data_IF_639492840253
#
_entry.id   IF_639492840253
#
_cell.length_a   1.000
_cell.length_b   1.000
_cell.length_c   1.000
_cell.angle_alpha   90.00
_cell.angle_beta   90.00
_cell.angle_gamma   90.00
#
_symmetry.space_group_name_H-M   'P 1'
#
loop_
_entity.id
_entity.type
_entity.pdbx_description
1 polymer ?
#
# COMPACT_ATOMS: atom_id res chain seq x y z
N UNK A 1 -30.74 24.31 26.79
CA UNK A 1 -29.46 23.83 25.71
C UNK A 1 -28.21 24.10 25.66
N UNK A 2 -27.72 22.40 26.59
CA UNK A 2 -26.18 22.34 26.53
C UNK A 2 -26.09 21.64 25.32
N UNK A 3 -25.42 21.96 25.10
CA UNK A 3 -24.68 21.15 23.70
C UNK A 3 -23.19 20.91 24.62
N UNK A 4 -23.70 19.56 24.73
CA UNK A 4 -22.70 18.38 25.11
C UNK A 4 -21.46 18.21 24.29
N UNK A 5 -20.09 18.86 24.05
CA UNK A 5 -19.33 18.87 23.88
C UNK A 5 -19.07 16.92 22.97
N UNK A 6 -18.95 16.57 22.45
CA UNK A 6 -18.79 14.62 21.86
C UNK A 6 -17.96 14.15 22.75
N UNK A 7 -18.55 13.79 23.80
CA UNK A 7 -17.30 12.80 24.37
C UNK A 7 -16.30 12.19 23.59
N UNK A 8 -15.19 12.36 24.06
CA UNK A 8 -13.84 11.72 22.91
C UNK A 8 -14.10 10.24 23.45
N UNK A 9 -14.72 9.76 22.22
CA UNK A 9 -15.47 8.25 22.37
C UNK A 9 -14.22 6.93 21.81
N UNK A 10 -13.39 7.77 20.65
CA UNK A 10 -12.31 6.77 20.00
C UNK A 10 -11.13 6.90 20.51
N UNK A 11 -10.37 6.21 21.23
CA UNK A 11 -8.81 5.96 21.70
C UNK A 11 -8.13 5.53 20.81
N UNK A 12 -7.03 5.86 20.78
CA UNK A 12 -5.76 5.51 19.65
C UNK A 12 -4.67 5.56 20.14
N UNK A 13 -3.54 5.95 18.94
CA UNK A 13 -2.58 6.65 19.51
C UNK A 13 -1.76 7.30 18.08
N UNK A 14 -1.27 8.11 19.05
CA UNK A 14 -0.69 9.49 18.23
C UNK A 14 0.87 9.97 18.47
N UNK A 15 1.38 10.56 17.27
CA UNK A 15 2.57 11.08 17.25
C UNK A 15 2.09 12.23 17.49
N UNK A 16 3.10 12.90 18.19
CA UNK A 16 2.93 14.93 18.39
C UNK A 16 3.95 15.29 17.80
N UNK A 17 5.12 15.34 18.05
CA UNK A 17 6.02 15.80 17.51
C UNK A 17 6.83 14.58 16.28
N UNK A 18 7.60 15.08 16.07
CA UNK A 18 8.82 14.71 14.84
C UNK A 18 9.65 13.40 15.55
N UNK A 19 10.02 13.08 16.25
CA UNK A 19 10.25 11.87 17.44
C UNK A 19 9.85 10.52 16.94
N UNK A 20 8.41 10.52 16.54
CA UNK A 20 7.25 9.28 16.23
C UNK A 20 6.83 8.80 17.02
N UNK A 21 7.48 8.80 18.46
CA UNK A 21 6.84 8.50 19.69
C UNK A 21 5.31 8.46 19.70
N UNK A 22 4.64 7.56 19.69
CA UNK A 22 3.46 7.31 19.96
C UNK A 22 2.78 7.02 21.23
N UNK A 23 1.83 8.06 21.94
CA UNK A 23 1.15 8.14 23.07
C UNK A 23 -0.18 7.56 22.81
N UNK A 24 -0.85 7.25 24.23
CA UNK A 24 -2.58 7.50 23.87
C UNK A 24 -2.84 8.74 23.83
N UNK A 25 -3.90 8.88 22.94
CA UNK A 25 -4.88 9.99 22.25
C UNK A 25 -6.31 9.80 22.07
N UNK A 26 -7.01 10.75 22.69
CA UNK A 26 -8.70 10.62 22.97
C UNK A 26 -9.35 11.72 22.14
N UNK A 27 -10.06 11.02 20.66
CA UNK A 27 -10.37 11.62 20.25
C UNK A 27 -11.69 11.50 19.71
N UNK A 28 -13.02 12.38 19.17
CA UNK A 28 -13.96 11.86 18.27
C UNK A 28 -13.84 12.00 16.68
N UNK A 29 -14.52 11.08 16.34
CA UNK A 29 -14.72 11.00 14.96
C UNK A 29 -16.49 11.74 14.55
N UNK A 30 -16.07 11.85 13.00
CA UNK A 30 -17.77 12.64 12.92
C UNK A 30 -18.96 11.37 12.75
N UNK A 31 -20.11 12.08 12.51
CA UNK A 31 -20.91 11.18 12.85
C UNK A 31 -21.39 10.30 11.62
N UNK A 32 -21.90 8.88 11.84
CA UNK A 32 -21.82 8.20 10.88
C UNK A 32 -23.32 8.67 9.65
N UNK A 33 -23.08 9.22 8.78
CA UNK A 33 -23.50 9.54 7.46
C UNK A 33 -24.23 8.79 7.13
N UNK A 34 -25.44 8.52 5.72
CA UNK A 34 -26.15 8.11 5.51
C UNK A 34 -25.54 6.86 4.37
N UNK A 35 -24.83 7.27 3.97
CA UNK A 35 -23.73 6.20 2.66
C UNK A 35 -22.26 5.65 3.46
N UNK A 36 -22.37 5.70 4.84
CA UNK A 36 -20.67 5.45 5.66
C UNK A 36 -21.39 3.78 6.46
N UNK A 37 -19.98 3.29 6.45
CA UNK A 37 -19.81 2.12 7.35
C UNK A 37 -18.82 2.93 8.75
N UNK A 38 -19.51 2.36 10.19
CA UNK A 38 -18.53 2.40 10.89
C UNK A 38 -18.00 0.78 11.44
N UNK A 39 -16.66 0.97 11.54
CA UNK A 39 -15.82 -0.29 11.62
C UNK A 39 -15.23 -0.19 12.74
N UNK A 40 -15.22 -1.32 13.72
CA UNK A 40 -14.46 -1.24 14.76
C UNK A 40 -13.15 -2.31 14.72
N UNK A 41 -12.64 -1.80 14.88
CA UNK A 41 -10.78 -1.70 14.65
C UNK A 41 -10.37 -3.52 15.11
N UNK A 42 -10.16 -4.31 14.57
CA UNK A 42 -9.56 -5.47 14.96
C UNK A 42 -7.83 -5.58 15.23
N UNK A 43 -7.41 -4.99 13.49
CA UNK A 43 -6.34 -5.37 13.57
C UNK A 43 -5.83 -3.90 12.33
N UNK A 44 -4.85 -3.51 12.46
CA UNK A 44 -4.26 -2.07 11.59
C UNK A 44 -2.52 -3.19 10.97
N UNK A 45 -2.24 -2.92 9.86
CA UNK A 45 -0.98 -3.19 9.39
C UNK A 45 -0.24 -2.08 10.06
N UNK A 46 1.00 -1.98 9.68
CA UNK A 46 2.09 -1.18 10.39
C UNK A 46 3.00 -1.53 8.85
N UNK A 47 2.75 0.05 8.51
CA UNK A 47 3.92 0.26 7.03
C UNK A 47 5.32 1.19 7.15
N UNK A 48 5.92 1.30 5.92
CA UNK A 48 6.95 2.20 6.48
C UNK A 48 6.42 3.61 6.19
N UNK A 49 5.40 3.54 5.45
CA UNK A 49 4.68 5.40 5.35
C UNK A 49 4.30 5.95 6.83
N UNK A 50 3.52 4.67 7.54
CA UNK A 50 3.07 5.16 9.65
C UNK A 50 4.57 5.59 9.69
N UNK A 51 5.44 4.72 10.14
CA UNK A 51 6.77 4.99 10.21
C UNK A 51 7.23 6.77 9.77
N UNK A 52 7.50 6.82 8.57
CA UNK A 52 8.24 8.02 7.85
C UNK A 52 6.84 9.24 7.87
N UNK A 53 5.85 9.08 8.28
CA UNK A 53 4.66 10.04 8.81
C UNK A 53 4.71 10.69 10.37
N UNK A 54 4.89 9.72 10.81
CA UNK A 54 4.80 10.33 12.33
C UNK A 54 6.58 11.09 12.78
N UNK A 55 7.87 10.51 11.73
CA UNK A 55 8.95 11.00 12.31
C UNK A 55 9.00 12.63 10.95
N UNK A 56 8.06 12.94 10.49
CA UNK A 56 7.68 14.16 9.77
C UNK A 56 8.75 14.21 8.48
N UNK A 57 9.21 12.93 7.99
CA UNK A 57 10.26 12.75 6.54
C UNK A 57 10.13 13.63 5.42
N UNK A 58 8.72 13.63 5.31
CA UNK A 58 8.52 14.69 3.97
C UNK A 58 8.02 15.90 4.63
N UNK A 59 8.22 16.19 5.77
CA UNK A 59 7.91 17.95 5.91
C UNK A 59 6.22 18.15 6.20
N UNK A 60 5.42 17.47 6.06
CA UNK A 60 3.95 17.46 6.00
C UNK A 60 3.00 16.86 6.91
N UNK A 61 3.61 16.80 7.82
CA UNK A 61 3.01 15.94 9.09
C UNK A 61 2.23 16.98 10.01
N UNK A 62 0.97 16.48 9.94
CA UNK A 62 -0.18 16.98 11.28
C UNK A 62 -0.25 16.53 12.18
N UNK A 63 0.42 17.46 13.60
CA UNK A 63 0.34 16.58 14.57
C UNK A 63 -1.03 17.16 15.38
N UNK A 64 -1.39 16.17 16.91
CA UNK A 64 -1.73 14.94 16.39
C UNK A 64 -1.64 13.94 15.27
N UNK A 65 -0.90 12.95 15.07
CA UNK A 65 -0.64 12.63 14.00
C UNK A 65 -1.23 10.97 14.63
N UNK A 66 -2.57 10.25 14.32
CA UNK A 66 -2.85 8.70 14.51
C UNK A 66 -2.03 7.80 13.01
N UNK A 67 -1.44 7.35 12.99
CA UNK A 67 -1.27 6.85 11.80
C UNK A 67 -1.56 5.38 11.57
N UNK A 68 -1.84 4.35 10.33
CA UNK A 68 -2.14 2.97 10.06
C UNK A 68 -3.49 3.51 9.15
N UNK A 69 -2.78 2.58 8.01
CA UNK A 69 -4.03 2.84 6.33
C UNK A 69 -3.65 1.51 6.14
N UNK A 70 -3.66 0.04 7.01
CA UNK A 70 -3.97 -1.34 6.86
C UNK A 70 -4.79 -1.93 7.33
N UNK A 71 -5.97 -1.25 7.81
CA UNK A 71 -7.28 -1.74 8.54
C UNK A 71 -8.35 -2.60 8.20
N UNK A 72 -8.32 -3.10 9.16
CA UNK A 72 -8.81 -4.47 9.30
C UNK A 72 -9.87 -4.55 10.54
N UNK A 73 -11.05 -4.51 10.39
CA UNK A 73 -12.07 -4.70 11.55
C UNK A 73 -13.57 -5.18 10.95
N UNK A 74 -14.36 -5.44 11.91
CA UNK A 74 -15.88 -5.60 11.92
C UNK A 74 -17.00 -4.52 12.13
N UNK A 75 -17.68 -4.77 10.98
CA UNK A 75 -18.86 -3.85 10.90
C UNK A 75 -19.66 -3.19 11.82
N UNK A 76 -19.43 -2.37 12.57
CA UNK A 76 -20.42 -2.03 14.07
C UNK A 76 -21.35 -1.57 13.77
N UNK A 77 -21.75 -0.51 12.63
CA UNK A 77 -23.22 0.97 12.59
C UNK A 77 -22.76 0.62 11.12
N UNK A 78 -24.05 0.85 10.40
CA UNK A 78 -23.98 1.15 8.68
C UNK A 78 -25.13 1.97 8.75
N UNK A 79 -25.19 3.30 7.63
CA UNK A 79 -25.54 4.25 7.25
C UNK A 79 -27.10 3.50 6.58
N UNK A 80 -27.79 4.38 6.50
CA UNK A 80 -29.23 4.06 5.62
C UNK A 80 -29.48 3.65 4.33
N UNK A 81 -28.51 4.29 3.66
CA UNK A 81 -28.12 3.77 2.45
C UNK A 81 -27.22 2.89 1.96
N UNK A 82 -26.29 2.20 3.07
CA UNK A 82 -25.46 1.22 2.74
C UNK A 82 -26.64 -0.04 2.93
N UNK A 83 -26.12 -0.77 1.42
CA UNK A 83 -26.67 -2.12 0.96
C UNK A 83 -25.80 -3.20 1.07
N UNK A 84 -24.26 -2.77 0.84
CA UNK A 84 -23.33 -3.47 0.44
C UNK A 84 -22.73 -4.62 1.68
N UNK A 85 -23.30 -3.94 2.99
CA UNK A 85 -22.41 -4.11 4.45
C UNK A 85 -23.48 -4.23 5.22
N UNK A 86 -23.67 -5.34 6.37
CA UNK A 86 -24.18 -5.07 7.43
C UNK A 86 -23.16 -5.42 8.71
N UNK A 87 -23.93 -5.22 9.46
CA UNK A 87 -23.25 -5.20 10.78
C UNK A 87 -22.52 -6.76 10.62
N UNK A 88 -21.80 -6.60 11.56
CA UNK A 88 -20.71 -8.18 11.49
C UNK A 88 -20.26 -8.55 10.88
N UNK A 89 -20.21 -8.17 9.43
CA UNK A 89 -19.27 -8.22 8.39
C UNK A 89 -18.15 -8.12 8.39
N UNK A 90 -16.86 -8.83 7.87
CA UNK A 90 -15.53 -8.41 8.12
C UNK A 90 -15.18 -7.51 6.55
N UNK A 91 -14.47 -5.84 6.88
CA UNK A 91 -14.31 -5.07 5.89
C UNK A 91 -12.73 -4.98 5.86
N UNK A 92 -12.26 -4.29 5.41
CA UNK A 92 -10.80 -3.51 5.12
C UNK A 92 -10.91 -2.30 4.98
N UNK A 93 -10.10 -1.19 5.09
CA UNK A 93 -10.19 0.30 4.71
C UNK A 93 -8.55 0.38 4.38
N UNK A 94 -8.12 1.06 2.98
CA UNK A 94 -7.13 0.86 2.53
C UNK A 94 -6.26 2.50 2.97
N UNK A 95 -5.21 3.09 1.95
CA UNK A 95 -4.76 3.89 1.87
C UNK A 95 -5.67 5.39 1.97
N UNK A 96 -6.52 5.19 1.60
CA UNK A 96 -7.68 6.70 1.09
C UNK A 96 -9.09 6.39 1.57
N UNK A 97 -9.70 7.29 2.44
CA UNK A 97 -11.42 7.19 2.66
C UNK A 97 -11.97 7.87 1.71
N UNK A 98 -11.77 8.92 1.19
CA UNK A 98 -12.55 9.87 0.46
C UNK A 98 -12.12 10.51 -1.30
N UNK A 99 -13.09 10.68 -2.06
CA UNK A 99 -12.54 11.37 -3.38
C UNK A 99 -13.24 12.49 -3.82
N UNK A 100 -14.02 12.99 -4.69
CA UNK A 100 -14.89 13.56 -5.26
C UNK A 100 -16.05 12.82 -5.69
N UNK A 101 -15.44 11.55 -6.33
CA UNK A 101 -16.58 11.23 -6.78
C UNK A 101 -17.37 11.53 -7.68
N UNK A 102 -16.87 12.21 -8.30
CA UNK A 102 -17.75 12.92 -9.71
C UNK A 102 -16.73 12.65 -10.92
N UNK A 103 -15.55 13.06 -10.59
CA UNK A 103 -14.32 12.92 -11.75
C UNK A 103 -14.22 11.85 -13.27
N UNK A 104 -13.83 11.87 -14.03
CA UNK A 104 -13.53 10.29 -14.35
C UNK A 104 -12.93 9.56 -14.03
N UNK A 105 -12.16 9.73 -13.58
CA UNK A 105 -11.27 8.55 -12.87
C UNK A 105 -12.17 7.91 -11.44
N UNK A 106 -13.11 8.96 -10.79
CA UNK A 106 -13.56 8.21 -9.64
C UNK A 106 -14.86 7.82 -10.52
N UNK A 107 -15.64 7.68 -12.09
CA UNK A 107 -16.57 7.46 -12.30
C UNK A 107 -15.99 5.93 -13.00
N UNK A 108 -14.88 5.87 -13.46
CA UNK A 108 -14.23 4.79 -13.61
C UNK A 108 -13.57 3.58 -12.44
N UNK A 109 -13.90 4.06 -11.56
CA UNK A 109 -13.56 3.36 -10.23
C UNK A 109 -11.86 3.33 -10.28
N UNK A 110 -11.34 4.56 -10.45
CA UNK A 110 -9.95 4.81 -10.14
C UNK A 110 -9.56 5.49 -9.38
N UNK A 111 -10.34 6.11 -7.73
CA UNK A 111 -10.34 7.01 -6.97
C UNK A 111 -9.09 7.34 -6.61
N UNK A 112 -8.08 6.52 -6.58
CA UNK A 112 -6.99 7.13 -6.24
C UNK A 112 -6.16 7.76 -7.52
N UNK A 113 -6.40 8.20 -8.18
CA UNK A 113 -6.21 9.20 -9.54
C UNK A 113 -7.19 10.80 -9.29
N UNK A 114 -8.06 10.21 -8.42
CA UNK A 114 -8.78 11.89 -8.25
C UNK A 114 -8.61 12.86 -8.94
N UNK A 115 -9.07 13.79 -10.04
CA UNK A 115 -8.79 14.55 -10.67
C UNK A 115 -9.00 15.61 -9.68
N UNK A 116 -9.83 15.77 -8.68
CA UNK A 116 -9.66 16.71 -6.90
C UNK A 116 -8.81 16.24 -6.48
N UNK A 117 -8.21 15.57 -5.91
CA UNK A 117 -7.35 14.72 -5.06
C UNK A 117 -7.80 13.74 -4.23
N UNK A 118 -7.54 12.34 -4.15
CA UNK A 118 -8.32 11.63 -2.90
C UNK A 118 -7.49 12.07 -1.44
N UNK A 119 -8.51 11.50 -0.93
CA UNK A 119 -8.49 11.90 0.48
C UNK A 119 -7.69 10.49 1.72
N UNK A 120 -6.34 11.32 2.18
CA UNK A 120 -6.07 9.84 2.99
C UNK A 120 -6.29 9.41 4.13
N UNK A 121 -6.05 8.09 4.48
CA UNK A 121 -6.32 7.36 5.57
C UNK A 121 -6.09 8.32 7.04
N UNK A 122 -5.04 8.82 6.68
CA UNK A 122 -4.57 9.81 7.94
C UNK A 122 -4.02 10.75 7.02
N UNK A 123 -3.32 11.67 7.99
CA UNK A 123 -2.66 13.22 7.55
C UNK A 123 -3.19 13.83 6.41
N UNK A 124 -4.22 13.01 5.75
CA UNK A 124 -5.56 13.96 4.62
C UNK A 124 -6.25 15.05 5.42
N UNK A 125 -6.65 16.11 5.03
CA UNK A 125 -7.86 16.95 5.20
C UNK A 125 -8.74 16.35 4.54
N UNK A 126 -10.28 16.15 5.50
CA UNK A 126 -11.29 15.36 4.32
C UNK A 126 -11.98 17.13 4.01
N UNK A 127 -13.01 16.47 3.51
CA UNK A 127 -14.30 17.51 3.00
C UNK A 127 -14.37 18.35 4.41
N UNK A 128 -14.77 18.09 4.80
CA UNK A 128 -15.36 18.53 6.46
C UNK A 128 -14.29 19.63 6.69
N UNK A 129 -13.23 19.44 6.49
CA UNK A 129 -12.01 20.37 6.76
C UNK A 129 -11.40 19.83 8.42
N UNK A 130 -11.65 18.42 8.74
CA UNK A 130 -10.99 17.61 9.17
C UNK A 130 -9.91 16.86 9.30
N UNK A 131 -8.92 16.70 9.99
CA UNK A 131 -7.70 16.24 9.82
C UNK A 131 -7.76 14.57 10.14
N UNK A 132 -7.85 14.03 9.03
CA UNK A 132 -8.58 12.12 9.42
C UNK A 132 -6.93 11.58 10.43
N UNK A 133 -7.36 10.62 10.95
CA UNK A 133 -7.08 9.59 11.66
C UNK A 133 -6.56 8.34 11.47
N UNK A 134 -5.80 7.77 11.35
CA UNK A 134 -5.53 6.17 10.60
C UNK A 134 -6.37 5.35 11.99
N UNK A 135 -6.06 3.96 11.37
CA UNK A 135 -6.26 2.63 11.73
C UNK A 135 -5.79 2.28 13.44
N UNK A 136 -4.55 3.37 13.87
CA UNK A 136 -3.90 3.05 15.42
C UNK A 136 -5.06 3.57 16.35
N UNK A 137 -6.17 3.14 16.03
CA UNK A 137 -7.12 3.31 16.86
C UNK A 137 -8.23 2.15 17.03
N UNK A 138 -9.28 2.82 18.04
CA UNK A 138 -10.50 1.48 18.49
C UNK A 138 -11.66 1.42 17.58
N UNK A 139 -12.04 2.70 16.10
CA UNK A 139 -13.09 2.58 15.39
C UNK A 139 -12.46 3.73 13.89
N UNK A 140 -13.50 3.31 13.22
CA UNK A 140 -13.42 4.35 11.86
C UNK A 140 -14.50 4.67 11.17
N UNK A 141 -14.86 5.74 10.86
CA UNK A 141 -15.93 5.93 10.08
C UNK A 141 -15.76 6.01 8.73
N UNK A 142 -16.48 5.64 7.63
CA UNK A 142 -15.68 5.87 6.46
C UNK A 142 -17.03 5.43 5.33
N UNK A 143 -16.92 6.42 4.27
CA UNK A 143 -17.61 6.15 3.49
C UNK A 143 -17.66 4.34 2.49
N UNK A 144 -19.27 3.76 2.40
CA UNK A 144 -18.54 2.53 2.17
C UNK A 144 -18.47 2.21 0.69
N UNK A 145 -18.10 3.21 -0.15
CA UNK A 145 -17.75 2.91 -1.75
C UNK A 145 -15.78 2.81 -1.03
N UNK A 146 -15.05 2.96 -0.19
CA UNK A 146 -13.33 2.56 0.17
C UNK A 146 -13.74 1.65 1.33
N UNK A 147 -14.56 0.88 1.72
CA UNK A 147 -14.50 -0.23 2.37
C UNK A 147 -14.36 -1.60 1.75
N UNK A 148 -14.19 -2.41 1.46
CA UNK A 148 -13.37 -3.84 0.73
C UNK A 148 -13.99 -4.78 1.81
N UNK A 149 -14.86 -5.52 1.38
CA UNK A 149 -15.19 -6.83 1.70
C UNK A 149 -13.90 -7.98 2.05
N UNK A 150 -13.67 -8.72 3.15
CA UNK A 150 -12.66 -9.65 3.69
C UNK A 150 -13.52 -11.20 3.52
N UNK A 151 -12.51 -12.15 2.85
CA UNK A 151 -13.75 -13.19 2.78
C UNK A 151 -13.86 -13.77 3.95
N UNK A 152 -14.50 -14.52 4.15
CA UNK A 152 -15.16 -15.39 5.50
C UNK A 152 -13.71 -16.27 6.01
N UNK A 153 -13.26 -17.36 5.40
CA UNK A 153 -12.31 -18.32 5.73
C UNK A 153 -11.07 -17.18 5.29
N UNK A 154 -11.03 -16.14 5.20
CA UNK A 154 -9.50 -15.57 5.15
C UNK A 154 -9.00 -14.72 6.45
N UNK A 155 -8.07 -15.10 6.85
CA UNK A 155 -7.41 -14.56 8.12
C UNK A 155 -7.29 -13.08 8.30
N UNK A 156 -7.96 -12.57 9.09
CA UNK A 156 -8.43 -10.91 8.86
C UNK A 156 -6.93 -10.53 8.96
N UNK A 157 -5.89 -10.52 9.94
CA UNK A 157 -4.76 -10.32 10.62
C UNK A 157 -3.81 -10.40 8.83
N UNK A 158 -4.19 -11.05 8.22
CA UNK A 158 -3.15 -11.59 6.63
C UNK A 158 -3.82 -10.82 5.45
N UNK A 159 -5.14 -10.26 5.87
CA UNK A 159 -5.99 -9.17 5.35
C UNK A 159 -5.15 -7.09 5.38
N UNK A 160 -4.96 -7.23 6.30
CA UNK A 160 -4.10 -6.11 6.85
C UNK A 160 -3.54 -5.41 5.33
N UNK A 161 -2.42 -6.06 5.76
CA UNK A 161 -1.01 -5.55 4.34
C UNK A 161 -1.38 -5.93 3.36
N UNK A 162 -2.30 -6.56 2.43
CA UNK A 162 -2.82 -6.60 1.59
C UNK A 162 -2.98 -5.05 0.98
N UNK A 163 -4.22 -4.74 1.83
CA UNK A 163 -4.57 -3.32 1.59
C UNK A 163 -3.86 -2.26 1.37
N UNK A 164 -2.62 -2.05 1.53
CA UNK A 164 -1.37 -1.35 0.56
C UNK A 164 -0.54 -1.70 0.14
N UNK A 165 0.76 -2.88 1.17
CA UNK A 165 1.28 -3.73 0.20
C UNK A 165 1.27 -4.37 -1.32
N UNK A 166 -0.15 -5.27 -0.65
CA UNK A 166 -0.46 -5.78 -1.49
C UNK A 166 -1.06 -5.57 -2.54
N UNK A 167 -2.14 -4.78 -2.70
CA UNK A 167 -2.73 -3.83 -3.79
C UNK A 167 -1.29 -2.81 -4.83
N UNK A 168 -0.76 -2.73 -4.11
CA UNK A 168 0.43 -1.54 -4.67
C UNK A 168 1.24 -2.62 -5.74
N UNK A 169 1.38 -4.10 -5.46
CA UNK A 169 2.23 -4.72 -6.18
C UNK A 169 0.98 -5.48 -7.51
N UNK A 170 -0.09 -5.76 -6.72
CA UNK A 170 -0.98 -6.37 -7.69
C UNK A 170 -1.74 -5.79 -9.14
N UNK A 171 -1.44 -4.79 -8.68
CA UNK A 171 -2.65 -3.59 -9.48
C UNK A 171 -1.61 -3.85 -10.95
N UNK A 172 -0.73 -2.89 -11.02
CA UNK A 172 0.50 -3.13 -12.15
C UNK A 172 0.73 -4.54 -12.16
N UNK A 173 0.54 -5.32 -12.43
CA UNK A 173 0.72 -6.47 -12.40
C UNK A 173 0.00 -7.00 -12.98
N UNK A 174 -1.60 -6.56 -12.71
CA UNK A 174 -2.91 -7.79 -13.37
C UNK A 174 -3.00 -5.98 -14.76
N UNK A 175 -2.71 -4.67 -14.56
CA UNK A 175 -2.72 -3.76 -15.61
C UNK A 175 -1.74 -4.28 -16.93
N UNK A 176 -0.95 -4.85 -16.18
CA UNK A 176 0.70 -5.17 -17.90
C UNK A 176 0.27 -6.87 -18.09
N UNK A 177 -1.11 -7.44 -17.24
CA UNK A 177 -1.66 -8.58 -17.94
C UNK A 177 -0.43 -9.96 -17.75
N UNK A 178 0.39 -9.57 -16.53
CA UNK A 178 1.54 -10.18 -15.85
C UNK A 178 0.72 -11.34 -14.61
N UNK A 179 -0.48 -11.94 -14.68
CA UNK A 179 -0.80 -13.33 -14.18
C UNK A 179 -1.02 -14.45 -14.83
N UNK A 180 -0.16 -14.42 -16.33
CA UNK A 180 -0.58 -15.33 -17.04
C UNK A 180 0.92 -15.92 -16.62
N UNK A 181 0.90 -17.58 -16.64
CA UNK A 181 1.98 -18.58 -16.29
C UNK A 181 3.37 -18.07 -17.12
N UNK A 182 4.49 -18.91 -16.90
CA UNK A 182 5.28 -18.97 -17.58
C UNK A 182 6.34 -17.51 -17.40
N UNK A 183 5.56 -16.44 -17.16
CA UNK A 183 6.09 -15.20 -17.78
C UNK A 183 7.50 -14.86 -16.40
N UNK A 184 8.10 -13.95 -16.78
CA UNK A 184 9.93 -13.61 -16.24
C UNK A 184 9.28 -12.53 -15.49
N UNK A 185 8.90 -12.36 -13.87
CA UNK A 185 9.02 -11.23 -12.97
C UNK A 185 10.48 -10.89 -11.84
N UNK A 186 10.86 -10.11 -12.17
CA UNK A 186 11.85 -9.95 -11.50
C UNK A 186 11.61 -8.72 -10.57
N UNK A 187 12.16 -9.26 -8.80
CA UNK A 187 11.72 -8.14 -7.91
C UNK A 187 13.10 -7.30 -7.27
N UNK A 188 12.94 -6.28 -7.69
CA UNK A 188 14.12 -5.71 -6.42
C UNK A 188 13.81 -4.89 -5.30
N UNK A 189 14.73 -5.42 -4.37
CA UNK A 189 14.13 -5.40 -2.97
C UNK A 189 13.44 -6.19 -2.31
N UNK A 190 13.66 -6.59 -0.94
CA UNK A 190 12.66 -8.02 -0.28
C UNK A 190 12.20 -7.01 0.98
N UNK A 191 11.56 -6.25 0.73
CA UNK A 191 10.73 -5.80 1.88
C UNK A 191 9.32 -6.15 1.91
N UNK A 192 8.41 -4.95 2.64
CA UNK A 192 6.80 -5.45 2.67
C UNK A 192 6.18 -5.54 1.34
N UNK A 193 6.83 -4.43 -0.03
CA UNK A 193 6.00 -4.82 -1.03
C UNK A 193 6.95 -6.04 -1.83
N UNK A 194 8.26 -5.86 -1.85
CA UNK A 194 8.99 -6.96 -2.54
C UNK A 194 8.48 -8.35 -2.27
N UNK A 195 7.92 -8.79 -1.04
CA UNK A 195 7.72 -10.18 -0.33
C UNK A 195 6.23 -10.47 -1.15
N UNK A 196 5.88 -9.76 -1.34
CA UNK A 196 3.98 -9.61 -1.82
C UNK A 196 4.25 -9.49 -3.25
N UNK A 197 5.34 -8.60 -3.79
CA UNK A 197 5.27 -9.17 -5.38
C UNK A 197 5.62 -10.46 -5.88
N UNK A 198 6.75 -11.25 -4.54
CA UNK A 198 7.05 -12.48 -4.98
C UNK A 198 6.08 -13.53 -4.82
N UNK A 199 5.23 -13.21 -3.65
CA UNK A 199 3.84 -14.28 -3.63
C UNK A 199 3.07 -14.29 -4.38
N UNK A 200 2.42 -12.49 -5.28
CA UNK A 200 1.93 -12.93 -6.34
C UNK A 200 2.47 -13.33 -7.64
N UNK A 201 3.71 -13.38 -7.41
CA UNK A 201 4.11 -13.88 -8.95
C UNK A 201 4.29 -15.58 -8.51
N UNK A 202 4.58 -15.97 -7.68
CA UNK A 202 4.21 -17.37 -7.41
C UNK A 202 3.01 -17.80 -7.52
N UNK A 203 2.21 -17.68 -7.47
CA UNK A 203 0.74 -17.58 -7.11
C UNK A 203 0.50 -17.59 -8.95
N UNK A 204 0.72 -16.76 -9.23
CA UNK A 204 0.85 -16.85 -10.94
C UNK A 204 1.28 -17.51 -11.61
N UNK A 205 1.62 -18.31 -10.96
CA UNK A 205 2.57 -19.19 -12.02
C UNK A 205 4.33 -18.45 -13.01
N UNK A 206 4.61 -17.69 -11.98
CA UNK A 206 5.82 -16.80 -12.53
C UNK A 206 7.18 -17.54 -12.69
N UNK A 207 7.88 -16.70 -13.36
CA UNK A 207 9.17 -17.26 -13.10
C UNK A 207 10.11 -16.17 -12.28
N UNK A 208 10.34 -16.18 -11.07
CA UNK A 208 10.67 -15.03 -9.76
C UNK A 208 12.20 -14.88 -9.64
N UNK A 209 12.46 -13.87 -10.15
CA UNK A 209 13.90 -13.35 -9.46
C UNK A 209 13.73 -12.52 -8.97
N UNK A 210 14.42 -12.62 -7.95
CA UNK A 210 14.79 -11.68 -6.22
C UNK A 210 15.75 -11.48 -6.90
N UNK A 211 16.44 -9.16 -6.70
CA UNK A 211 17.46 -8.96 -6.47
C UNK A 211 17.78 -8.24 -5.04
N UNK A 212 19.04 -8.40 -4.96
CA UNK A 212 19.38 -7.66 -3.77
C UNK A 212 20.55 -7.35 -4.04
N UNK A 213 20.97 -6.28 -2.33
CA UNK A 213 22.53 -5.83 -2.23
C UNK A 213 23.33 -6.76 -1.15
N UNK A 214 22.55 -7.58 -0.48
CA UNK A 214 23.08 -8.63 0.27
C UNK A 214 22.44 -10.25 0.16
N UNK A 215 23.35 -11.14 0.82
CA UNK A 215 22.82 -12.68 0.98
C UNK A 215 21.53 -11.95 2.25
N UNK A 216 22.01 -11.61 2.83
CA UNK A 216 21.04 -11.83 3.97
C UNK A 216 19.36 -12.40 3.66
N UNK A 217 19.02 -12.38 2.85
CA UNK A 217 17.74 -12.34 2.65
C UNK A 217 17.60 -13.34 1.14
N UNK A 218 18.14 -14.34 1.03
CA UNK A 218 18.44 -15.40 -0.04
C UNK A 218 17.51 -16.75 0.33
N UNK A 219 18.26 -17.32 1.67
CA UNK A 219 17.08 -18.47 2.30
C UNK A 219 15.77 -17.71 2.37
N UNK A 220 15.13 -16.51 2.68
CA UNK A 220 13.95 -16.26 2.90
C UNK A 220 13.35 -16.29 1.55
N UNK A 221 13.90 -15.67 0.10
CA UNK A 221 13.52 -15.47 -0.70
C UNK A 221 13.06 -16.94 -1.57
N UNK A 222 13.86 -17.76 -1.43
CA UNK A 222 14.25 -19.21 -2.26
C UNK A 222 13.35 -20.15 -1.24
N UNK A 223 13.27 -20.37 -0.26
CA UNK A 223 13.26 -21.35 0.78
C UNK A 223 11.74 -21.12 1.35
N UNK A 224 11.26 -19.75 1.74
CA UNK A 224 9.92 -19.56 2.48
C UNK A 224 8.68 -18.78 1.48
N UNK A 225 9.43 -17.67 0.21
CA UNK A 225 8.81 -17.15 -0.41
C UNK A 225 8.11 -18.18 -1.84
N UNK A 226 9.76 -18.81 -2.23
CA UNK A 226 9.54 -20.02 -3.30
C UNK A 226 10.23 -19.37 -4.07
N UNK A 227 10.88 -18.15 -4.56
CA UNK A 227 11.21 -17.46 -5.43
C UNK A 227 12.38 -18.36 -6.48
N UNK A 228 12.11 -18.60 -8.01
CA UNK A 228 13.26 -19.40 -8.30
C UNK A 228 14.57 -19.12 -8.49
N UNK A 229 14.97 -18.08 -8.51
CA UNK A 229 16.45 -17.35 -8.06
C UNK A 229 16.49 -16.20 -7.58
N UNK A 230 17.54 -15.67 -7.00
CA UNK A 230 18.11 -14.95 -6.23
C UNK A 230 19.40 -13.99 -6.62
N UNK A 231 19.55 -12.59 -6.95
CA UNK A 231 20.34 -12.22 -7.41
C UNK A 231 21.32 -11.58 -6.92
N UNK A 232 22.73 -11.04 -6.38
CA UNK A 232 23.14 -10.14 -5.91
C UNK A 232 23.53 -8.38 -6.93
N UNK A 233 22.78 -7.43 -6.45
CA UNK A 233 23.03 -6.88 -7.57
C UNK A 233 24.16 -6.18 -7.80
N UNK A 234 25.43 -6.19 -7.20
CA UNK A 234 26.95 -6.20 -7.31
C UNK A 234 27.33 -6.91 -7.90
N UNK A 235 26.75 -8.30 -8.63
CA UNK A 235 27.25 -8.97 -9.03
C UNK A 235 26.96 -8.69 -10.58
N UNK A 236 28.26 -8.04 -11.44
CA UNK A 236 28.15 -7.73 -12.75
C UNK A 236 27.86 -9.12 -13.73
N UNK A 237 28.62 -10.25 -13.22
CA UNK A 237 28.40 -11.44 -14.35
C UNK A 237 26.99 -11.75 -14.32
N UNK A 238 26.25 -12.36 -12.87
CA UNK A 238 24.75 -12.39 -12.64
C UNK A 238 23.61 -11.47 -13.65
N UNK A 239 23.96 -10.43 -13.45
CA UNK A 239 23.23 -9.39 -13.87
C UNK A 239 23.17 -9.51 -15.49
N UNK A 240 24.41 -9.29 -16.19
CA UNK A 240 24.74 -9.51 -17.50
C UNK A 240 24.69 -10.93 -18.25
N UNK A 241 24.66 -11.83 -17.41
CA UNK A 241 23.48 -12.99 -17.90
C UNK A 241 22.06 -13.25 -17.52
N UNK A 242 21.44 -12.19 -17.32
CA UNK A 242 19.92 -11.90 -17.48
C UNK A 242 20.07 -10.52 -18.36
N UNK A 243 20.54 -10.41 -19.18
CA UNK A 243 19.98 -9.21 -20.20
C UNK A 243 19.11 -9.94 -20.85
N UNK A 244 17.59 -8.28 -21.38
CA UNK A 244 16.77 -9.13 -22.14
C UNK A 244 15.92 -10.41 -21.50
N UNK A 245 15.82 -10.63 -20.18
CA UNK A 245 15.34 -12.20 -20.14
C UNK A 245 14.05 -12.01 -18.93
N UNK A 246 13.58 -10.80 -18.82
CA UNK A 246 12.20 -10.44 -17.78
C UNK A 246 11.40 -9.52 -18.66
N UNK A 247 10.02 -10.12 -18.53
CA UNK A 247 8.35 -9.66 -18.73
C UNK A 247 8.69 -8.40 -18.29
N UNK A 248 8.65 -8.62 -16.62
CA UNK A 248 8.01 -7.52 -15.92
C UNK A 248 9.36 -7.41 -14.59
N UNK A 249 9.18 -6.21 -14.30
CA UNK A 249 10.29 -6.00 -12.94
C UNK A 249 9.34 -4.61 -12.16
N UNK A 250 9.23 -5.81 -10.81
CA UNK A 250 8.76 -4.80 -9.99
C UNK A 250 10.03 -3.83 -9.05
N UNK A 251 10.10 -2.49 -9.03
CA UNK A 251 11.24 -2.03 -8.15
C UNK A 251 10.33 -1.77 -6.43
N UNK A 252 10.42 -2.36 -5.90
CA UNK A 252 10.20 -2.36 -4.40
C UNK A 252 11.41 -1.56 -3.88
N UNK A 253 12.61 -1.30 -3.68
CA UNK A 253 13.63 -1.00 -3.45
C UNK A 253 13.14 0.24 -2.96
N UNK A 254 13.52 1.13 -1.82
CA UNK A 254 12.88 2.40 -0.62
C UNK A 254 14.55 3.64 -0.80
N UNK A 255 15.54 2.41 -0.99
CA UNK A 255 16.97 3.50 -1.06
C UNK A 255 17.20 3.28 -2.31
N UNK A 256 17.87 4.70 -2.71
CA UNK A 256 18.61 5.25 -3.92
C UNK A 256 19.52 4.43 -4.82
N UNK A 257 19.44 3.89 -6.15
CA UNK A 257 20.41 2.97 -6.41
C UNK A 257 19.65 3.46 -8.10
N UNK A 258 20.87 2.51 -8.87
CA UNK A 258 20.99 2.58 -10.37
C UNK A 258 19.93 2.23 -10.77
N UNK A 259 19.23 2.71 -12.14
CA UNK A 259 18.09 1.99 -13.13
C UNK A 259 18.68 1.40 -14.01
N UNK A 260 19.80 2.09 -14.55
CA UNK A 260 20.38 1.41 -15.71
C UNK A 260 20.29 -0.25 -16.09
N UNK A 261 21.07 -1.05 -14.99
CA UNK A 261 21.25 -2.45 -14.92
C UNK A 261 19.88 -2.68 -14.83
N UNK A 262 18.88 -2.52 -14.48
CA UNK A 262 17.75 -3.45 -14.24
C UNK A 262 16.96 -3.52 -15.41
N UNK A 263 16.94 -1.82 -16.06
CA UNK A 263 16.59 -2.02 -17.80
C UNK A 263 17.07 -2.61 -18.77
N UNK A 264 18.21 -3.57 -18.38
CA UNK A 264 18.93 -3.80 -19.32
C UNK A 264 18.08 -5.48 -19.32
N UNK A 265 18.12 -5.73 -18.44
CA UNK A 265 17.16 -6.94 -17.80
C UNK A 265 16.12 -7.41 -18.68
N UNK A 266 15.28 -6.62 -19.00
CA UNK A 266 13.81 -6.19 -19.63
C UNK A 266 13.96 -6.60 -21.41
N UNK A 267 13.04 -7.53 -21.47
CA UNK A 267 12.64 -8.07 -22.97
C UNK A 267 12.24 -6.98 -23.67
N UNK A 268 12.19 -6.89 -24.91
CA UNK A 268 11.42 -6.04 -25.84
C UNK A 268 9.84 -5.79 -25.78
N UNK A 269 9.60 -4.72 -25.12
CA UNK A 269 8.27 -4.41 -24.49
C UNK A 269 8.14 -4.54 -23.55
N UNK A 270 9.24 -5.33 -22.30
CA UNK A 270 8.70 -4.98 -21.09
C UNK A 270 8.59 -3.93 -20.37
N UNK A 271 8.36 -4.30 -19.10
CA UNK A 271 7.83 -2.93 -18.20
C UNK A 271 8.37 -3.27 -16.78
N UNK A 272 9.10 -1.93 -16.60
CA UNK A 272 9.51 -1.91 -15.24
C UNK A 272 8.48 -0.96 -14.55
N UNK A 273 8.13 -1.36 -13.35
CA UNK A 273 7.12 -0.48 -12.55
C UNK A 273 7.86 -0.51 -10.96
N UNK A 274 8.09 1.62 -10.79
CA UNK A 274 8.61 1.55 -9.78
C UNK A 274 7.42 1.80 -8.41
N UNK A 275 7.34 0.92 -7.44
CA UNK A 275 6.52 1.37 -6.51
C UNK A 275 7.31 1.52 -5.13
N UNK A 276 8.52 1.98 -4.78
CA UNK A 276 9.57 2.36 -3.80
C UNK A 276 9.33 3.85 -4.22
N UNK A 277 10.03 4.16 -3.13
CA UNK A 277 10.18 5.71 -3.11
C UNK A 277 11.44 6.31 -2.61
N UNK A 278 12.50 6.20 -3.78
CA UNK A 278 13.74 6.75 -3.59
C UNK A 278 13.70 8.29 -3.62
N UNK A 279 14.84 8.97 -3.23
CA UNK A 279 14.87 10.38 -2.96
C UNK A 279 15.28 10.71 -4.20
N UNK A 280 15.97 10.23 -5.15
CA UNK A 280 16.53 10.49 -6.89
C UNK A 280 15.93 9.29 -7.36
N UNK A 281 15.77 9.43 -9.09
CA UNK A 281 15.49 8.69 -9.83
C UNK A 281 16.66 8.75 -11.01
N UNK A 282 17.71 8.58 -11.13
CA UNK A 282 18.71 8.81 -12.49
C UNK A 282 18.91 7.15 -13.34
N UNK A 283 18.94 7.59 -14.55
CA UNK A 283 19.22 6.90 -15.61
C UNK A 283 20.15 7.81 -17.50
N UNK A 284 20.49 6.32 -17.64
CA UNK A 284 20.98 6.94 -18.99
C UNK A 284 20.03 7.56 -19.80
N UNK A 285 19.16 8.57 -20.82
CA UNK A 285 18.60 9.17 -21.71
C UNK A 285 18.50 7.59 -22.52
N UNK A 286 19.65 7.23 -23.09
CA UNK A 286 19.98 6.09 -24.18
C UNK A 286 18.89 4.73 -23.59
N UNK A 287 19.19 3.89 -22.60
CA UNK A 287 18.47 3.21 -22.11
C UNK A 287 17.34 2.98 -22.16
N UNK A 288 16.66 4.47 -22.02
CA UNK A 288 14.92 4.28 -22.47
C UNK A 288 15.07 4.64 -23.96
N UNK A 289 15.95 5.03 -24.92
CA UNK A 289 15.03 5.62 -25.85
C UNK A 289 15.74 4.39 -27.23
N UNK A 290 17.02 3.45 -26.78
CA UNK A 290 17.47 2.26 -27.84
C UNK A 290 16.82 1.22 -27.22
N UNK A 291 16.97 0.83 -25.87
CA UNK A 291 16.29 -0.28 -25.06
C UNK A 291 18.29 -0.57 -25.08
N UNK A 292 18.36 -0.99 -23.71
CA UNK A 292 20.05 -1.55 -23.72
C UNK A 292 19.96 -2.76 -23.84
#
# INVERSE_FOLDING_TARGET
MSSSSPSADCLGWAARDESGVLSPYNFSRRTLGVDDVSIRITHCGVCYADATSTRNQHGNSKYPLVPGHEIVGIVKEVGSNVHRFKVGDHIGVGTYVNSCRDCEYCNDNEEVYCAKGMTFTFNGVDVDGTITKGGYSSYIVVHERYCFSIPDDYPMASAAPLLCAGISVYAPMVRHKMNQPGKSLGVIGLGGLGHMAVKFGKAFGLNVTVFSTSLSKKEEALSILGADRFVISSDQEQIKALAKSFDFIVDAASGDHPFDPYMSLLKIGGVLTLVGFPSEVKFNPASLNTGT
#
